data_IF_178701895463
#
_entry.id   IF_178701895463
#
_cell.length_a   1.000
_cell.length_b   1.000
_cell.length_c   1.000
_cell.angle_alpha   90.00
_cell.angle_beta   90.00
_cell.angle_gamma   90.00
#
_symmetry.space_group_name_H-M   'P 1'
#
loop_
_entity.id
_entity.type
_entity.pdbx_description
1 polymer ?
#
# COMPACT_ATOMS: atom_id res chain seq x y z
N UNK A 1 4.77 -3.09 11.87
CA UNK A 1 5.06 -1.87 12.69
C UNK A 1 3.50 -1.16 12.95
N UNK A 2 3.76 -0.73 13.92
CA UNK A 2 2.62 0.28 13.95
C UNK A 2 2.75 1.77 13.03
N UNK A 3 1.61 2.39 12.72
CA UNK A 3 1.98 3.39 11.60
C UNK A 3 2.80 4.76 12.53
N UNK A 4 3.66 5.42 11.82
CA UNK A 4 4.58 6.33 12.11
C UNK A 4 4.06 7.59 11.70
N UNK A 5 2.82 7.83 11.41
CA UNK A 5 2.48 9.62 10.96
C UNK A 5 2.78 9.73 9.90
N UNK A 6 3.10 9.62 8.72
CA UNK A 6 3.61 9.83 7.42
C UNK A 6 2.18 9.69 6.71
N UNK A 7 2.33 10.34 5.05
CA UNK A 7 1.32 10.58 4.32
C UNK A 7 0.33 9.22 4.10
N UNK A 8 1.17 8.44 3.93
CA UNK A 8 1.30 7.19 3.24
C UNK A 8 0.19 5.77 4.17
N UNK A 9 0.97 6.32 6.00
CA UNK A 9 0.16 5.41 6.69
C UNK A 9 -1.15 5.42 7.17
N UNK A 10 -2.42 6.27 6.00
CA UNK A 10 -3.47 6.17 5.87
C UNK A 10 -3.55 4.77 5.64
N UNK A 11 -3.07 3.97 4.58
CA UNK A 11 -3.26 2.70 4.06
C UNK A 11 -3.08 1.59 4.87
N UNK A 12 -2.37 1.66 5.81
CA UNK A 12 -2.03 1.05 6.97
C UNK A 12 -3.08 1.09 8.83
N UNK A 13 -2.95 2.38 8.92
CA UNK A 13 -4.37 3.29 10.32
C UNK A 13 -5.65 2.41 9.66
N UNK A 14 -5.91 2.70 8.22
CA UNK A 14 -7.60 2.20 8.19
C UNK A 14 -7.41 0.52 8.41
N UNK A 15 -6.89 -0.45 8.70
CA UNK A 15 -6.67 -1.40 8.78
C UNK A 15 -6.81 -1.75 10.43
N UNK A 16 -5.68 -0.99 11.10
CA UNK A 16 -5.86 -1.04 12.31
C UNK A 16 -7.21 0.06 12.81
N UNK A 17 -7.67 0.38 12.23
CA UNK A 17 -9.20 1.10 13.04
C UNK A 17 -10.38 -0.21 12.82
N UNK A 18 -9.97 -0.89 11.57
CA UNK A 18 -11.35 -1.82 10.73
C UNK A 18 -11.06 -2.67 11.85
N UNK A 19 -9.97 -3.40 12.44
CA UNK A 19 -9.67 -4.24 13.10
C UNK A 19 -10.25 -4.11 14.93
N UNK A 20 -10.20 -2.97 14.98
CA UNK A 20 -10.42 -2.53 16.63
C UNK A 20 -11.86 -2.29 16.81
N UNK A 21 -12.99 -1.87 15.61
CA UNK A 21 -14.06 -1.30 15.01
C UNK A 21 -14.18 -0.11 15.72
N UNK A 22 -13.18 0.71 15.55
CA UNK A 22 -12.99 2.53 15.31
C UNK A 22 -13.31 2.86 13.98
N UNK A 23 -14.01 4.12 14.43
CA UNK A 23 -14.06 4.90 12.66
C UNK A 23 -12.50 5.49 12.69
N UNK A 24 -12.39 5.73 11.45
CA UNK A 24 -11.26 5.76 10.36
C UNK A 24 -11.61 7.34 9.89
N UNK A 25 -10.94 8.39 10.43
CA UNK A 25 -10.24 9.96 9.93
C UNK A 25 -9.02 9.89 8.91
N UNK A 26 -9.81 9.62 7.21
CA UNK A 26 -9.39 9.69 6.31
C UNK A 26 -8.72 10.78 6.63
N UNK A 27 -6.96 11.05 6.32
CA UNK A 27 -6.34 12.80 5.66
C UNK A 27 -6.26 13.00 4.53
N UNK A 28 -6.72 12.08 3.70
CA UNK A 28 -6.53 12.56 2.74
C UNK A 28 -7.94 12.68 1.48
N UNK A 29 -7.90 13.66 0.60
CA UNK A 29 -8.72 13.64 0.03
C UNK A 29 -9.67 12.19 -0.86
N UNK A 30 -10.73 12.19 -1.39
CA UNK A 30 -11.42 11.54 -2.07
C UNK A 30 -10.64 11.57 -3.40
N UNK A 31 -10.60 10.19 -4.24
CA UNK A 31 -9.93 10.13 -5.55
C UNK A 31 -7.88 10.77 -5.72
N UNK A 32 -7.41 10.76 -4.38
CA UNK A 32 -5.98 10.75 -3.71
C UNK A 32 -5.52 9.61 -4.30
N UNK A 33 -5.32 9.61 -6.01
CA UNK A 33 -4.32 8.24 -6.13
C UNK A 33 -2.98 7.99 -5.85
N UNK A 34 -2.74 7.06 -4.94
CA UNK A 34 -1.21 6.81 -4.75
C UNK A 34 -0.78 5.70 -5.08
N UNK A 35 0.77 5.27 -5.67
CA UNK A 35 0.94 4.19 -5.90
C UNK A 35 1.77 3.74 -4.81
N UNK A 36 1.31 2.03 -4.15
CA UNK A 36 1.29 1.15 -2.69
C UNK A 36 2.03 0.24 -3.25
N UNK A 37 2.63 -0.13 -2.46
CA UNK A 37 3.22 -2.00 -2.57
C UNK A 37 3.18 -2.31 -0.82
N UNK A 38 2.69 -3.60 -0.86
CA UNK A 38 2.79 -4.34 0.31
C UNK A 38 3.63 -5.15 0.82
N UNK A 39 4.69 -4.77 2.38
CA UNK A 39 5.38 -5.44 2.70
C UNK A 39 6.39 -6.96 1.82
N UNK A 40 5.23 -7.49 2.22
CA UNK A 40 6.07 -8.78 1.67
C UNK A 40 6.92 -8.39 0.19
N UNK A 41 5.69 -8.10 -0.80
CA UNK A 41 6.45 -7.72 -2.02
C UNK A 41 7.52 -6.90 -2.37
N UNK A 42 7.64 -5.88 -1.37
CA UNK A 42 8.42 -5.13 -1.16
C UNK A 42 9.70 -6.08 -0.72
N UNK A 43 10.08 -6.76 0.04
CA UNK A 43 10.89 -7.54 0.52
C UNK A 43 11.41 -8.38 -0.10
N UNK A 44 10.60 -9.07 -1.09
CA UNK A 44 10.93 -10.08 -2.19
C UNK A 44 11.76 -9.05 -3.32
N UNK A 45 10.86 -8.10 -3.72
CA UNK A 45 11.50 -7.45 -4.49
C UNK A 45 12.81 -7.22 -4.47
N UNK A 46 13.33 -6.87 -3.52
CA UNK A 46 14.79 -6.41 -2.93
C UNK A 46 15.67 -7.76 -3.12
N UNK A 47 15.14 -9.09 -2.43
CA UNK A 47 15.72 -9.84 -2.51
C UNK A 47 16.07 -10.45 -4.25
N UNK A 48 14.78 -10.44 -4.78
CA UNK A 48 14.92 -11.09 -6.22
C UNK A 48 15.90 -10.22 -7.19
N UNK A 49 15.90 -8.53 -6.91
CA UNK A 49 17.02 -7.71 -7.26
C UNK A 49 18.30 -8.48 -7.46
N UNK A 50 18.45 -8.44 -6.03
CA UNK A 50 20.12 -8.76 -5.38
C UNK A 50 20.61 -10.50 -6.05
N UNK A 51 19.69 -11.57 -5.94
CA UNK A 51 19.75 -13.19 -6.56
C UNK A 51 19.77 -12.57 -8.36
N UNK A 52 18.99 -11.08 -9.05
CA UNK A 52 19.18 -11.64 -10.23
C UNK A 52 20.45 -11.56 -10.90
N UNK A 53 20.63 -12.12 -12.44
CA UNK A 53 21.88 -12.24 -13.24
C UNK A 53 22.33 -11.35 -13.68
N UNK A 54 23.46 -10.41 -12.95
CA UNK A 54 24.16 -9.32 -13.24
C UNK A 54 24.20 -9.31 -14.81
N UNK A 55 24.33 -10.13 -15.81
CA UNK A 55 24.49 -9.83 -16.64
C UNK A 55 23.47 -9.16 -17.76
N UNK A 56 22.06 -9.40 -17.10
CA UNK A 56 20.85 -9.30 -17.60
C UNK A 56 20.67 -7.52 -17.21
N UNK A 57 21.23 -7.06 -16.24
CA UNK A 57 20.72 -5.84 -15.77
C UNK A 57 21.61 -4.98 -17.08
N UNK A 58 20.26 -4.22 -17.45
CA UNK A 58 20.33 -2.57 -18.14
C UNK A 58 20.95 -1.80 -17.74
N UNK A 59 20.08 -1.27 -16.50
CA UNK A 59 20.26 -0.23 -15.47
C UNK A 59 20.66 -1.27 -14.27
N UNK A 60 21.81 0.05 -13.74
CA UNK A 60 22.70 -0.56 -12.71
C UNK A 60 22.55 0.28 -11.17
N UNK A 61 21.57 0.86 -11.47
CA UNK A 61 21.53 2.20 -10.19
C UNK A 61 20.00 1.64 -9.64
N UNK A 62 19.12 2.29 -10.06
CA UNK A 62 17.91 1.85 -9.36
C UNK A 62 16.51 1.24 -10.38
N UNK A 63 15.69 0.18 -10.03
CA UNK A 63 14.52 0.17 -10.15
C UNK A 63 13.53 0.87 -9.83
N UNK A 64 12.45 1.45 -10.11
CA UNK A 64 10.97 1.60 -9.78
C UNK A 64 10.30 0.11 -9.58
N UNK A 65 9.47 -0.02 -9.01
CA UNK A 65 8.69 -1.03 -8.59
C UNK A 65 7.26 -0.56 -7.60
N UNK A 66 6.29 -0.93 -8.48
CA UNK A 66 5.13 -0.79 -7.87
C UNK A 66 4.21 -1.94 -8.38
N UNK A 67 3.05 -1.89 -6.96
CA UNK A 67 2.76 -3.44 -7.21
C UNK A 67 0.84 -2.85 -7.41
N UNK A 68 0.21 -1.92 -6.91
CA UNK A 68 -0.82 -1.64 -6.86
C UNK A 68 -0.97 0.17 -6.95
N UNK A 69 -1.97 0.88 -7.52
CA UNK A 69 -2.71 2.21 -7.15
C UNK A 69 -3.87 2.41 -6.64
N UNK A 70 -4.30 2.90 -5.68
CA UNK A 70 -5.92 2.97 -5.24
C UNK A 70 -5.77 4.40 -4.47
N UNK A 71 -7.13 4.74 -4.31
CA UNK A 71 -7.61 5.76 -3.46
C UNK A 71 -8.12 5.30 -2.04
N UNK A 72 -8.53 6.30 -1.03
CA UNK A 72 -8.94 6.02 0.10
C UNK A 72 -10.15 5.10 0.25
N UNK A 73 -10.83 5.67 -1.26
CA UNK A 73 -12.29 4.83 -1.49
C UNK A 73 -12.11 3.20 -1.57
N UNK A 74 -11.07 3.18 -2.69
CA UNK A 74 -10.93 1.60 -2.89
C UNK A 74 -10.39 0.89 -1.52
N UNK A 75 -9.72 1.38 -1.40
CA UNK A 75 -9.23 0.43 0.13
C UNK A 75 -10.45 0.61 1.04
N UNK A 76 -11.13 1.30 1.70
CA UNK A 76 -12.27 1.10 2.28
C UNK A 76 -13.55 0.25 1.99
N UNK A 77 -13.64 0.74 0.52
CA UNK A 77 -14.96 -0.72 0.20
C UNK A 77 -14.36 -2.04 -0.02
N UNK A 78 -12.94 -1.87 -0.08
CA UNK A 78 -12.51 -3.77 0.00
C UNK A 78 -12.56 -3.91 1.80
N UNK A 79 -12.67 -2.70 2.48
CA UNK A 79 -12.50 -3.68 4.51
C UNK A 79 -13.83 -4.01 4.37
N UNK A 80 -14.21 -3.15 3.62
CA UNK A 80 -16.34 -3.16 4.05
C UNK A 80 -16.80 -4.38 3.39
N UNK A 81 -16.10 -4.86 2.09
CA UNK A 81 -16.31 -6.66 2.10
C UNK A 81 -16.40 -7.58 3.01
N UNK A 82 -15.35 -7.32 3.51
CA UNK A 82 -15.31 -8.56 5.47
C UNK A 82 -16.14 -7.85 6.49
N UNK A 83 -15.84 -6.60 6.68
CA UNK A 83 -16.06 -5.41 7.68
C UNK A 83 -17.52 -4.59 7.19
N UNK A 84 -18.73 -4.95 7.28
CA UNK A 84 -19.75 -4.04 6.76
C UNK A 84 -20.10 -2.94 7.67
N UNK A 85 -19.75 -3.17 8.94
CA UNK A 85 -20.32 -2.03 9.86
C UNK A 85 -19.10 -1.04 9.83
N UNK A 86 -17.97 -1.01 8.64
CA UNK A 86 -17.11 -0.15 9.02
C UNK A 86 -17.06 1.16 8.54
N UNK A 87 -16.75 2.07 9.28
CA UNK A 87 -17.27 3.52 8.52
C UNK A 87 -15.27 4.41 9.04
N UNK A 88 -15.49 4.83 7.62
CA UNK A 88 -14.72 6.29 7.43
C UNK A 88 -14.96 7.32 7.17
N UNK A 89 -14.59 8.27 7.42
CA UNK A 89 -15.06 9.78 7.29
C UNK A 89 -13.71 10.51 7.34
N UNK A 90 -13.89 11.90 5.94
CA UNK A 90 -12.82 12.55 5.70
C UNK A 90 -12.39 13.77 6.68
N UNK A 91 -11.25 13.20 7.13
CA UNK A 91 -10.68 14.48 7.96
C UNK A 91 -9.34 15.19 7.54
N UNK A 92 -10.09 16.00 6.13
CA UNK A 92 -8.86 16.65 5.53
C UNK A 92 -7.64 17.02 6.29
N UNK A 93 -6.46 16.82 6.16
CA UNK A 93 -5.30 17.59 6.66
C UNK A 93 -4.27 18.22 5.57
N UNK A 94 -4.22 19.56 5.41
CA UNK A 94 -3.85 19.87 3.97
C UNK A 94 -2.06 19.53 3.87
N UNK A 95 -1.09 19.66 4.85
CA UNK A 95 -0.21 19.28 5.16
C UNK A 95 0.04 17.61 4.38
N UNK A 96 -0.45 16.67 4.59
CA UNK A 96 -0.65 15.43 4.28
C UNK A 96 -1.13 15.18 3.06
N UNK A 97 -2.16 16.83 2.23
CA UNK A 97 -2.60 16.34 1.24
C UNK A 97 -1.69 17.10 -0.17
N UNK A 98 -0.73 18.04 0.18
CA UNK A 98 0.02 18.53 -0.11
C UNK A 98 1.51 18.02 -0.19
N UNK A 99 1.51 17.28 0.40
CA UNK A 99 2.79 15.96 0.05
C UNK A 99 2.43 15.03 -1.19
N UNK A 100 0.93 13.97 -0.40
CA UNK A 100 0.43 13.46 -1.53
C UNK A 100 0.15 13.35 -3.05
N UNK A 101 -0.07 15.38 -2.86
CA UNK A 101 -0.23 15.68 -4.19
C UNK A 101 1.19 16.33 -5.13
N UNK A 102 2.21 16.09 -4.59
CA UNK A 102 3.47 16.11 -5.18
C UNK A 102 4.06 14.76 -5.42
N UNK A 103 3.55 13.65 -5.58
CA UNK A 103 4.10 12.41 -6.09
C UNK A 103 3.11 11.60 -6.98
N UNK A 104 3.95 11.15 -7.58
CA UNK A 104 3.48 10.86 -9.21
C UNK A 104 2.18 9.34 -8.63
N UNK A 105 1.08 9.86 -9.36
CA UNK A 105 0.07 9.41 -9.23
C UNK A 105 0.38 7.69 -10.39
N UNK A 106 1.29 7.44 -10.61
CA UNK A 106 2.03 6.15 -11.32
C UNK A 106 3.20 6.07 -11.41
N UNK A 107 3.30 5.08 -11.35
CA UNK A 107 5.18 4.38 -11.35
C UNK A 107 5.44 3.41 -12.76
N UNK A 108 6.27 3.95 -12.88
CA UNK A 108 6.72 2.84 -14.20
C UNK A 108 7.41 1.76 -13.90
N UNK A 109 6.94 0.96 -13.56
CA UNK A 109 8.15 -0.35 -13.34
C UNK A 109 8.13 -1.07 -14.53
N UNK A 110 8.17 -0.95 -15.86
CA UNK A 110 8.26 -1.99 -16.84
C UNK A 110 9.88 -2.30 -17.66
N UNK A 111 11.00 -1.78 -17.10
CA UNK A 111 12.63 -2.29 -16.36
C UNK A 111 12.62 -3.36 -15.73
N UNK A 112 12.19 -3.03 -14.47
CA UNK A 112 11.75 -4.08 -13.38
C UNK A 112 11.55 -5.64 -14.03
N UNK A 113 10.04 -5.33 -14.56
CA UNK A 113 9.44 -6.86 -15.33
C UNK A 113 10.41 -7.17 -16.12
N UNK A 114 10.91 -6.60 -16.99
CA UNK A 114 11.68 -7.26 -18.23
C UNK A 114 13.27 -7.62 -17.93
N UNK A 115 13.60 -6.91 -17.06
CA UNK A 115 15.19 -6.99 -16.57
C UNK A 115 15.77 -8.06 -15.58
N UNK A 116 14.66 -8.15 -14.84
CA UNK A 116 14.76 -9.30 -13.37
C UNK A 116 13.33 -9.85 -12.86
N UNK A 117 12.02 -9.59 -13.89
CA UNK A 117 11.09 -10.37 -13.69
C UNK A 117 10.36 -10.28 -12.03
N UNK A 118 10.20 -8.76 -12.10
CA UNK A 118 9.45 -8.14 -10.87
C UNK A 118 8.04 -8.83 -10.96
N UNK A 119 7.51 -9.22 -10.25
CA UNK A 119 6.43 -9.70 -10.42
C UNK A 119 5.18 -9.74 -8.62
N UNK A 120 4.46 -8.56 -8.54
CA UNK A 120 4.05 -8.64 -7.14
C UNK A 120 3.47 -9.79 -7.07
N UNK A 121 3.10 -9.98 -5.86
CA UNK A 121 2.13 -11.33 -5.36
C UNK A 121 0.63 -10.34 -5.38
N UNK A 122 0.39 -9.49 -4.41
CA UNK A 122 -0.24 -8.68 -3.79
C UNK A 122 -1.22 -7.84 -4.27
N UNK A 123 -1.93 -8.10 -4.76
CA UNK A 123 -3.50 -6.65 -4.84
C UNK A 123 -3.79 -5.95 -3.33
N UNK A 124 -4.83 -5.38 -4.12
CA UNK A 124 -6.02 -4.63 -2.57
C UNK A 124 -6.34 -5.60 -2.26
N UNK A 125 -7.08 -6.60 -2.87
CA UNK A 125 -8.35 -7.40 -2.03
C UNK A 125 -6.67 -8.92 -0.94
N UNK A 126 -6.39 -9.40 -1.76
CA UNK A 126 -5.32 -10.21 -1.37
C UNK A 126 -4.89 -9.73 0.41
N UNK A 127 -4.03 -8.13 -0.49
CA UNK A 127 -3.54 -7.52 1.22
C UNK A 127 -4.64 -7.44 2.04
N UNK A 128 -5.84 -6.65 1.69
CA UNK A 128 -6.83 -6.78 2.84
C UNK A 128 -7.04 -8.07 3.60
N UNK A 129 -7.06 -9.43 3.06
CA UNK A 129 -7.39 -10.14 3.61
C UNK A 129 -6.38 -10.90 4.59
N UNK A 130 -5.34 -10.42 4.21
CA UNK A 130 -3.87 -11.29 4.79
C UNK A 130 -3.80 -9.46 6.07
N UNK A 131 -4.06 -8.43 5.92
CA UNK A 131 -3.43 -7.43 6.73
C UNK A 131 -5.22 -7.71 8.00
N UNK A 132 -6.17 -8.24 7.62
CA UNK A 132 -6.76 -8.01 8.86
C UNK A 132 -6.64 -9.38 9.18
N UNK A 133 -6.15 -10.31 8.73
CA UNK A 133 -5.60 -11.70 9.32
C UNK A 133 -5.15 -11.89 10.12
N UNK A 134 -4.02 -10.99 9.65
CA UNK A 134 -2.71 -10.76 10.85
C UNK A 134 -2.79 -9.97 11.88
N UNK A 135 -3.46 -8.50 11.75
CA UNK A 135 -3.60 -7.74 12.85
C UNK A 135 -5.10 -8.26 13.82
N UNK A 136 -5.98 -8.96 13.51
CA UNK A 136 -6.72 -9.76 14.29
C UNK A 136 -6.22 -10.65 15.49
N UNK A 137 -5.45 -11.25 14.24
CA UNK A 137 -4.64 -12.15 15.10
C UNK A 137 -3.36 -11.40 16.49
N UNK A 138 -3.05 -10.34 16.19
CA UNK A 138 -2.14 -9.34 17.02
C UNK A 138 -2.44 -8.63 18.23
N UNK A 139 -3.87 -8.34 17.56
CA UNK A 139 -4.63 -7.06 18.51
C UNK A 139 -5.62 -7.44 19.26
N UNK A 140 -6.23 -9.27 18.95
CA UNK A 140 -7.27 -9.30 19.60
C UNK A 140 -7.32 -10.57 20.74
N UNK A 141 -5.46 -10.57 20.96
CA UNK A 141 -5.09 -11.77 21.62
C UNK A 141 -5.51 -11.23 23.78
#
# INVERSE_FOLDING_TARGET
CPPGGGTTDYAVDIYYAAVKGERFECPLRKGTLLDMMYMPDAIDAAIHLMEADPTKLIHRNSFNVTAMHFDPEAIYAEIRRHKPDFVMEYRHDPLKQKIADSWPNYMDDSCARAEWGFSPKFDLPKMTVDMLDKLSKRLLK
#
